data_IF_409004041163
#
_entry.id   IF_409004041163
#
_cell.length_a   1.000
_cell.length_b   1.000
_cell.length_c   1.000
_cell.angle_alpha   90.00
_cell.angle_beta   90.00
_cell.angle_gamma   90.00
#
_symmetry.space_group_name_H-M   'P 1'
#
loop_
_entity.id
_entity.type
_entity.pdbx_description
1 polymer ?
#
# COMPACT_ATOMS: atom_id res chain seq x y z
N UNK A 1 -3.03 8.33 -15.01
CA UNK A 1 -1.65 8.55 -14.41
C UNK A 1 -0.33 8.61 -15.76
N UNK A 2 -0.33 7.80 -16.70
CA UNK A 2 0.79 7.79 -17.67
C UNK A 2 1.19 9.29 -18.02
N UNK A 3 0.02 10.14 -18.25
CA UNK A 3 0.65 11.44 -18.33
C UNK A 3 1.40 12.03 -17.42
N UNK A 4 0.96 11.91 -16.17
CA UNK A 4 1.78 12.44 -14.63
C UNK A 4 3.37 11.63 -14.77
N UNK A 5 3.23 10.35 -14.51
CA UNK A 5 4.23 9.02 -14.68
C UNK A 5 5.12 9.80 -16.11
N UNK A 6 4.89 9.99 -16.75
CA UNK A 6 6.23 9.78 -18.21
C UNK A 6 6.61 11.28 -18.63
N UNK A 7 5.40 12.33 -18.09
CA UNK A 7 5.85 13.85 -18.38
C UNK A 7 6.20 15.04 -17.47
N UNK A 8 5.26 14.15 -15.66
CA UNK A 8 5.81 14.79 -14.77
C UNK A 8 6.72 14.05 -14.23
N UNK A 9 7.23 12.83 -14.30
CA UNK A 9 8.28 12.40 -13.56
C UNK A 9 9.06 12.15 -14.10
N UNK A 10 8.94 11.25 -15.31
CA UNK A 10 10.19 10.43 -16.07
C UNK A 10 10.90 11.55 -17.03
N UNK A 11 10.49 12.61 -17.07
CA UNK A 11 10.84 13.69 -18.16
C UNK A 11 11.41 14.73 -17.40
N UNK A 12 11.43 14.63 -15.92
CA UNK A 12 12.08 16.02 -15.24
C UNK A 12 12.83 15.33 -14.67
N UNK A 13 13.47 16.07 -13.66
CA UNK A 13 15.12 15.67 -13.09
C UNK A 13 14.79 14.45 -12.53
N UNK A 14 15.73 13.51 -12.86
CA UNK A 14 15.65 12.19 -11.82
C UNK A 14 15.72 12.52 -10.53
N UNK A 15 15.14 11.39 -9.55
CA UNK A 15 14.74 11.71 -8.21
C UNK A 15 15.79 11.48 -7.42
N UNK A 16 15.53 12.52 -6.63
CA UNK A 16 17.34 12.85 -5.70
C UNK A 16 17.93 10.98 -5.10
N UNK A 17 19.25 11.47 -5.47
CA UNK A 17 19.89 10.71 -4.88
C UNK A 17 20.06 10.30 -3.33
N UNK A 18 19.90 8.91 -2.97
CA UNK A 18 19.76 8.27 -1.95
C UNK A 18 20.79 9.87 -0.73
N UNK A 19 20.84 9.77 0.36
CA UNK A 19 21.58 10.46 1.10
C UNK A 19 22.73 9.37 1.51
N UNK A 20 23.63 9.47 1.99
CA UNK A 20 24.44 8.34 2.83
C UNK A 20 23.95 8.88 4.51
N UNK A 21 24.27 7.39 4.98
CA UNK A 21 24.44 7.38 6.45
C UNK A 21 25.40 8.72 7.02
N UNK A 22 24.52 9.34 7.76
CA UNK A 22 25.36 10.53 8.77
C UNK A 22 26.53 9.74 9.62
N UNK A 23 27.70 10.30 9.38
CA UNK A 23 28.89 10.05 10.09
C UNK A 23 29.28 10.12 11.76
N UNK A 24 28.77 11.65 11.95
CA UNK A 24 28.83 11.78 13.26
C UNK A 24 27.26 12.58 13.30
N UNK A 25 26.69 12.06 14.65
CA UNK A 25 25.90 12.67 15.34
C UNK A 25 26.13 12.92 16.82
N UNK A 26 25.61 14.13 16.63
CA UNK A 26 25.48 14.88 18.59
C UNK A 26 24.06 14.63 18.76
N UNK A 27 24.01 13.80 19.84
CA UNK A 27 22.49 13.57 20.32
C UNK A 27 22.67 14.50 21.39
N UNK A 28 21.93 15.47 22.23
CA UNK A 28 21.15 16.10 22.64
C UNK A 28 20.89 15.43 24.09
N UNK A 29 21.25 15.06 25.51
CA UNK A 29 21.62 13.46 26.44
C UNK A 29 20.29 14.82 27.55
N UNK A 30 18.52 14.12 27.33
CA UNK A 30 18.05 14.67 28.40
C UNK A 30 18.27 13.42 29.34
N UNK A 31 18.40 14.09 30.94
CA UNK A 31 18.23 13.56 31.96
C UNK A 31 16.87 12.59 32.34
N UNK A 32 15.96 13.42 31.91
CA UNK A 32 14.58 12.61 31.94
C UNK A 32 13.31 12.46 30.70
N UNK A 33 14.10 11.72 30.00
CA UNK A 33 13.68 11.20 28.76
C UNK A 33 12.70 10.26 29.07
N UNK A 34 11.46 10.25 28.57
CA UNK A 34 10.19 9.34 28.75
C UNK A 34 10.76 7.95 28.18
N UNK A 35 10.60 6.70 28.86
CA UNK A 35 10.54 5.45 28.49
C UNK A 35 9.21 5.39 26.68
N UNK A 36 9.80 4.93 26.03
CA UNK A 36 8.36 4.80 24.87
C UNK A 36 7.46 3.64 25.85
N UNK A 37 7.94 2.98 26.39
CA UNK A 37 6.75 2.47 27.07
C UNK A 37 6.26 3.58 27.54
N UNK A 38 6.40 4.43 28.11
CA UNK A 38 5.40 4.93 28.97
C UNK A 38 4.29 5.96 27.99
N UNK A 39 4.54 6.00 26.90
CA UNK A 39 3.64 6.29 25.92
C UNK A 39 2.18 5.65 25.69
N UNK A 40 2.42 4.37 26.28
CA UNK A 40 1.47 3.09 26.63
C UNK A 40 0.50 2.66 25.27
N UNK A 41 1.57 3.20 23.75
CA UNK A 41 1.25 2.82 22.42
C UNK A 41 1.11 1.46 22.34
N UNK A 42 0.36 0.35 23.00
CA UNK A 42 -0.16 -1.08 22.84
C UNK A 42 -1.13 -1.00 24.19
N UNK A 43 -1.66 -0.56 24.54
CA UNK A 43 -2.76 -0.71 25.55
C UNK A 43 -3.40 -1.82 25.63
N UNK A 44 -2.38 -3.05 26.05
CA UNK A 44 -3.45 -4.21 26.77
C UNK A 44 -3.88 -5.36 25.31
N UNK A 45 -3.89 -4.61 24.53
CA UNK A 45 -4.49 -5.68 23.85
C UNK A 45 -3.11 -6.34 22.64
N UNK A 46 -3.34 -7.61 22.61
CA UNK A 46 -2.17 -8.58 21.77
C UNK A 46 -2.45 -8.97 20.37
N UNK A 47 -3.88 -8.55 19.76
CA UNK A 47 -3.86 -8.98 18.70
C UNK A 47 -2.40 -8.65 17.61
N UNK A 48 -1.77 -7.42 17.76
CA UNK A 48 -0.39 -7.44 16.81
C UNK A 48 0.19 -8.90 16.92
N UNK A 49 0.33 -9.22 17.82
CA UNK A 49 1.48 -10.18 18.03
C UNK A 49 2.04 -11.19 17.27
N UNK A 50 0.89 -11.63 16.50
CA UNK A 50 0.69 -12.61 15.43
C UNK A 50 1.41 -11.80 14.20
N UNK A 51 1.46 -10.40 13.90
CA UNK A 51 2.42 -9.80 12.74
C UNK A 51 3.27 -9.97 12.52
N UNK A 52 4.09 -10.23 14.32
CA UNK A 52 5.78 -10.38 14.36
C UNK A 52 6.18 -11.31 13.85
N UNK A 53 5.23 -12.91 13.48
CA UNK A 53 5.48 -14.13 12.84
C UNK A 53 5.68 -13.65 11.22
N UNK A 54 5.26 -12.59 10.98
CA UNK A 54 5.83 -12.50 9.11
C UNK A 54 5.94 -11.11 8.81
N UNK A 55 7.16 -10.29 9.84
CA UNK A 55 7.29 -8.81 9.40
C UNK A 55 8.72 -8.73 10.48
N UNK A 56 9.84 -8.69 9.57
CA UNK A 56 10.65 -8.30 10.36
C UNK A 56 10.58 -6.05 10.08
N UNK A 57 11.14 -6.09 11.68
CA UNK A 57 10.87 -4.16 11.44
C UNK A 57 12.58 -3.74 10.77
N UNK A 58 13.07 -2.24 10.46
CA UNK A 58 13.82 -2.16 10.78
C UNK A 58 13.97 -1.60 9.08
N UNK A 59 15.40 -1.19 9.43
CA UNK A 59 16.44 -0.39 7.74
C UNK A 59 16.96 -1.87 7.02
N UNK A 60 17.95 -2.28 8.13
CA UNK A 60 17.98 -3.59 7.99
C UNK A 60 17.53 -4.96 7.15
N UNK A 61 16.26 -4.92 7.54
CA UNK A 61 15.10 -6.37 7.10
C UNK A 61 15.10 -5.46 5.60
N UNK A 62 14.53 -3.79 5.92
CA UNK A 62 14.35 -3.39 4.58
C UNK A 62 14.95 -4.22 3.35
N UNK A 63 16.54 -3.93 3.54
CA UNK A 63 17.89 -3.72 2.60
C UNK A 63 17.50 -5.06 2.36
N UNK A 64 17.78 -5.83 3.24
CA UNK A 64 17.62 -7.69 3.12
C UNK A 64 16.36 -8.10 2.04
N UNK A 65 15.58 -7.46 2.16
CA UNK A 65 13.90 -7.80 1.65
C UNK A 65 13.81 -7.12 0.24
N UNK A 66 14.81 -5.98 -0.16
CA UNK A 66 15.17 -5.22 -1.34
C UNK A 66 15.63 -6.33 -1.96
N UNK A 67 17.24 -6.34 -1.38
CA UNK A 67 18.02 -7.52 -2.15
C UNK A 67 17.66 -9.01 -2.65
N UNK A 68 16.58 -9.51 -1.32
CA UNK A 68 16.11 -10.74 -2.04
C UNK A 68 15.02 -10.67 -3.30
N UNK A 69 14.69 -10.00 -3.40
CA UNK A 69 13.22 -9.41 -4.35
C UNK A 69 14.20 -8.98 -5.49
N UNK A 70 15.47 -8.38 -5.81
CA UNK A 70 15.97 -7.63 -6.84
C UNK A 70 17.03 -9.20 -7.39
N UNK A 71 17.52 -9.68 -6.79
CA UNK A 71 18.16 -10.99 -7.10
C UNK A 71 17.08 -12.39 -7.85
N UNK A 72 15.86 -12.37 -7.38
CA UNK A 72 15.34 -13.16 -7.69
C UNK A 72 13.36 -13.00 -8.15
N UNK A 73 13.12 -11.86 -7.80
CA UNK A 73 11.46 -11.65 -8.07
C UNK A 73 11.68 -10.48 -8.83
N UNK A 74 12.36 -9.84 -9.15
CA UNK A 74 12.21 -9.16 -10.28
C UNK A 74 12.54 -9.67 -11.79
N UNK A 75 13.07 -10.84 -11.90
CA UNK A 75 12.94 -11.39 -13.43
C UNK A 75 11.35 -11.36 -14.24
N UNK A 76 10.64 -11.61 -13.09
CA UNK A 76 9.10 -12.20 -14.04
C UNK A 76 8.32 -10.99 -13.49
N UNK A 77 8.80 -9.70 -12.90
CA UNK A 77 7.66 -8.97 -11.89
C UNK A 77 6.71 -8.64 -13.21
N UNK A 78 6.78 -8.23 -14.12
CA UNK A 78 5.79 -8.15 -15.42
C UNK A 78 4.65 -8.45 -15.07
N UNK A 79 4.44 -9.71 -15.33
CA UNK A 79 3.78 -10.65 -15.51
C UNK A 79 3.70 -11.37 -14.28
N UNK A 80 4.57 -11.64 -13.35
CA UNK A 80 4.60 -12.70 -12.31
C UNK A 80 3.63 -11.92 -11.12
N UNK A 81 3.99 -10.55 -10.88
CA UNK A 81 3.16 -9.54 -10.46
C UNK A 81 1.49 -9.51 -10.42
N UNK A 82 1.42 -10.66 -11.28
CA UNK A 82 -0.66 -10.61 -11.41
C UNK A 82 -0.73 -12.08 -10.84
N UNK A 83 0.01 -12.93 -10.78
CA UNK A 83 -0.40 -14.27 -9.68
C UNK A 83 -0.03 -14.40 -8.29
N UNK A 84 -1.08 -13.77 -7.39
CA UNK A 84 -0.76 -14.34 -5.63
C UNK A 84 -0.01 -15.03 -5.37
N UNK A 85 -0.41 -16.36 -6.01
CA UNK A 85 0.66 -17.54 -5.60
C UNK A 85 2.29 -17.82 -5.70
N UNK A 86 2.80 -16.54 -6.79
CA UNK A 86 4.41 -16.50 -7.31
C UNK A 86 4.52 -15.66 -5.90
N UNK A 87 5.99 -15.47 -5.76
CA UNK A 87 6.89 -14.81 -5.09
C UNK A 87 7.48 -13.79 -6.40
N UNK A 88 6.96 -13.03 -6.80
CA UNK A 88 7.01 -12.10 -7.38
C UNK A 88 6.66 -10.44 -6.96
N UNK A 89 6.53 -10.54 -5.92
CA UNK A 89 6.29 -9.02 -5.63
C UNK A 89 7.15 -8.52 -4.43
N UNK A 90 7.62 -7.49 -4.35
CA UNK A 90 8.71 -7.26 -3.42
C UNK A 90 8.31 -7.08 -1.72
N UNK A 91 6.55 -7.04 -1.16
CA UNK A 91 6.26 -6.55 0.07
C UNK A 91 7.38 -5.46 0.65
N UNK A 92 7.95 -4.50 0.02
CA UNK A 92 8.25 -3.43 0.43
C UNK A 92 7.07 -2.10 1.14
N UNK A 93 5.94 -2.71 1.13
CA UNK A 93 5.24 -1.38 0.85
C UNK A 93 4.95 -1.05 2.51
N UNK A 94 4.71 -2.05 3.61
CA UNK A 94 5.38 -1.57 4.91
C UNK A 94 6.64 -0.70 5.24
N UNK A 95 7.61 -0.98 5.05
CA UNK A 95 8.95 -0.60 4.72
C UNK A 95 8.68 0.94 4.30
N UNK A 96 8.31 0.95 3.47
CA UNK A 96 8.68 2.67 2.78
C UNK A 96 7.26 2.92 3.49
N UNK A 97 6.39 2.29 3.98
CA UNK A 97 4.93 3.62 4.64
C UNK A 97 5.60 3.90 5.97
N UNK A 98 6.60 2.99 6.66
CA UNK A 98 7.40 3.80 7.84
C UNK A 98 8.28 4.26 7.93
N UNK A 99 9.21 4.91 6.46
CA UNK A 99 10.49 5.15 6.60
C UNK A 99 12.02 4.70 6.54
N UNK A 100 11.43 3.09 6.72
CA UNK A 100 12.74 1.74 7.04
C UNK A 100 13.91 2.20 5.79
N UNK A 101 12.60 2.44 4.27
CA UNK A 101 13.73 2.82 2.87
C UNK A 101 13.00 3.52 2.33
N UNK A 102 13.73 4.50 1.55
CA UNK A 102 12.85 5.73 0.90
C UNK A 102 12.59 5.28 -0.78
N UNK A 103 11.50 5.83 -1.15
CA UNK A 103 11.30 5.14 -2.82
C UNK A 103 12.74 5.48 -3.79
N UNK A 104 13.65 6.84 -3.03
CA UNK A 104 14.42 7.03 -4.03
C UNK A 104 16.13 6.04 -3.98
N UNK A 105 15.83 4.78 -2.56
CA UNK A 105 16.68 3.80 -2.38
C UNK A 105 16.18 2.69 -3.45
N UNK A 106 15.44 2.25 -3.46
CA UNK A 106 14.50 1.52 -4.17
C UNK A 106 14.90 1.86 -5.54
N UNK A 107 14.64 2.90 -5.91
CA UNK A 107 14.39 3.42 -7.49
C UNK A 107 15.57 3.22 -8.09
N UNK A 108 16.91 3.73 -7.01
CA UNK A 108 18.26 3.69 -7.70
C UNK A 108 18.88 2.27 -7.54
N UNK A 109 18.59 1.27 -6.27
CA UNK A 109 19.18 -0.43 -6.62
C UNK A 109 18.40 -0.90 -7.57
N UNK A 110 17.26 -0.49 -8.04
CA UNK A 110 16.35 -1.64 -8.82
C UNK A 110 17.04 -0.80 -10.74
N UNK A 111 17.67 0.21 -10.87
CA UNK A 111 17.85 0.66 -11.87
C UNK A 111 19.22 0.26 -11.99
N UNK A 112 20.04 0.07 -10.85
CA UNK A 112 21.45 -0.88 -10.85
C UNK A 112 21.59 -1.81 -11.30
N UNK A 113 20.48 -2.80 -10.90
CA UNK A 113 20.76 -4.07 -11.30
C UNK A 113 20.55 -3.92 -13.11
N UNK A 114 19.65 -3.80 -14.00
CA UNK A 114 19.50 -3.70 -15.40
C UNK A 114 18.30 -2.32 -15.33
N UNK A 115 18.17 -2.18 -16.76
CA UNK A 115 17.35 -1.80 -17.49
C UNK A 115 16.44 -2.64 -18.04
N UNK A 116 15.50 -3.21 -18.02
CA UNK A 116 14.22 -4.00 -19.05
C UNK A 116 12.70 -3.32 -18.76
N UNK A 117 12.09 -4.19 -19.08
CA UNK A 117 10.48 -4.08 -18.69
C UNK A 117 10.37 -4.42 -17.40
N UNK A 118 10.73 -5.05 -16.94
CA UNK A 118 10.40 -5.69 -15.50
C UNK A 118 10.83 -4.37 -14.09
N UNK A 119 11.74 -3.74 -14.78
CA UNK A 119 12.59 -2.99 -13.51
C UNK A 119 11.36 -1.49 -14.10
N UNK A 120 11.66 -1.47 -15.57
CA UNK A 120 10.33 0.19 -15.75
C UNK A 120 9.05 -0.25 -15.00
N UNK A 121 8.13 -1.45 -15.21
CA UNK A 121 7.27 -2.04 -14.16
C UNK A 121 7.18 -1.94 -13.22
N UNK A 122 8.43 -2.42 -12.34
CA UNK A 122 8.15 -2.04 -10.72
C UNK A 122 8.79 -0.34 -10.54
N UNK A 123 9.70 0.71 -11.21
CA UNK A 123 9.57 1.20 -10.53
C UNK A 123 8.21 2.31 -11.25
N UNK A 124 7.49 1.83 -12.04
CA UNK A 124 6.23 2.90 -11.88
C UNK A 124 5.37 2.67 -10.74
N UNK A 125 5.38 1.43 -9.86
CA UNK A 125 4.81 1.21 -8.94
C UNK A 125 5.08 2.33 -7.79
N UNK A 126 6.12 2.95 -8.06
CA UNK A 126 6.79 3.81 -7.19
C UNK A 126 6.13 5.03 -7.68
N UNK A 127 6.13 5.23 -9.08
CA UNK A 127 5.16 6.35 -9.79
C UNK A 127 4.08 6.46 -9.49
N UNK A 128 2.93 5.05 -9.43
CA UNK A 128 1.76 5.35 -8.62
C UNK A 128 1.33 5.85 -7.01
N UNK A 129 2.62 5.50 -6.45
CA UNK A 129 2.67 6.03 -5.07
C UNK A 129 2.51 7.40 -5.11
N UNK A 130 3.70 7.87 -5.84
CA UNK A 130 4.06 9.23 -6.29
C UNK A 130 2.34 10.16 -6.61
N UNK A 131 1.63 9.49 -7.45
CA UNK A 131 0.49 9.75 -8.26
C UNK A 131 -0.32 10.22 -6.91
N UNK A 132 -0.48 8.81 -6.19
CA UNK A 132 -1.72 9.07 -5.05
C UNK A 132 -1.38 10.41 -4.06
N UNK A 133 0.19 10.57 -3.72
CA UNK A 133 0.75 12.03 -2.60
C UNK A 133 0.18 12.81 -3.75
N UNK A 134 0.38 13.39 -4.76
CA UNK A 134 -0.07 14.25 -5.65
C UNK A 134 -1.51 14.85 -5.31
N UNK A 135 -2.19 13.36 -5.46
CA UNK A 135 -3.91 13.70 -5.77
C UNK A 135 -4.28 13.86 -4.05
N UNK A 136 -3.71 13.53 -3.26
CA UNK A 136 -3.84 13.89 -1.73
C UNK A 136 -3.63 15.13 -1.63
N UNK A 137 -2.18 15.80 -2.07
CA UNK A 137 -1.75 16.83 -1.79
C UNK A 137 -2.91 18.23 -2.59
N UNK A 138 -3.24 18.03 -3.64
CA UNK A 138 -4.07 19.05 -4.73
C UNK A 138 -5.96 18.77 -4.70
N UNK A 139 -6.38 17.76 -4.00
CA UNK A 139 -7.16 16.90 -3.60
C UNK A 139 -7.26 16.69 -2.59
N UNK A 140 -7.44 17.68 -0.92
CA UNK A 140 -7.41 17.15 0.12
C UNK A 140 -8.67 16.14 0.85
N UNK A 141 -9.71 16.92 0.14
CA UNK A 141 -10.77 16.42 0.25
C UNK A 141 -11.30 14.80 0.16
N UNK A 142 -10.38 14.15 -0.81
CA UNK A 142 -10.74 12.96 -1.12
C UNK A 142 -11.11 11.89 -0.68
N UNK A 143 -10.26 12.01 0.86
CA UNK A 143 -10.23 11.47 1.92
C UNK A 143 -11.78 11.13 2.30
N UNK A 144 -12.30 11.80 2.24
CA UNK A 144 -13.68 11.92 2.91
C UNK A 144 -14.81 11.60 1.27
N UNK A 145 -14.95 12.34 0.36
CA UNK A 145 -15.66 12.91 -1.05
C UNK A 145 -15.02 12.23 -2.49
N UNK A 146 -15.57 11.73 -2.94
CA UNK A 146 -15.70 11.16 -4.48
C UNK A 146 -14.57 12.58 -4.63
N UNK A 147 -13.93 12.26 -5.43
CA UNK A 147 -13.49 13.28 -6.53
C UNK A 147 -14.30 13.71 -7.67
N UNK A 148 -14.54 12.14 -8.56
CA UNK A 148 -15.70 12.35 -9.52
C UNK A 148 -17.15 12.51 -8.57
N UNK A 149 -17.79 13.76 -8.53
CA UNK A 149 -18.87 13.47 -7.87
C UNK A 149 -20.45 13.71 -8.29
N UNK A 150 -19.65 12.72 -9.69
CA UNK A 150 -21.04 12.16 -10.16
C UNK A 150 -21.90 10.85 -9.66
N UNK A 151 -20.41 10.45 -8.75
CA UNK A 151 -20.71 8.94 -7.97
C UNK A 151 -21.51 9.72 -6.67
N UNK A 152 -21.23 10.99 -6.33
CA UNK A 152 -22.09 10.89 -5.19
C UNK A 152 -23.68 10.99 -4.78
N UNK A 153 -23.99 10.42 -6.09
CA UNK A 153 -25.96 10.23 -5.88
C UNK A 153 -25.46 8.49 -5.88
N UNK A 154 -25.10 7.88 -6.43
CA UNK A 154 -25.12 6.20 -6.59
C UNK A 154 -25.53 5.65 -5.48
N UNK A 155 -26.86 4.72 -5.54
CA UNK A 155 -27.53 4.28 -4.80
C UNK A 155 -26.84 3.21 -4.17
N UNK A 156 -25.84 3.85 -3.33
CA UNK A 156 -25.21 2.26 -1.90
C UNK A 156 -26.22 1.47 -1.54
N UNK A 157 -26.01 0.72 -0.81
CA UNK A 157 -26.38 -0.66 0.09
C UNK A 157 -25.83 -0.33 1.22
N UNK A 158 -27.09 0.09 2.30
CA UNK A 158 -26.16 -0.19 3.49
C UNK A 158 -26.90 -1.58 4.19
N UNK A 159 -25.90 -2.55 3.81
CA UNK A 159 -26.44 -4.22 4.43
C UNK A 159 -25.06 -4.16 5.59
N UNK A 160 -25.26 -4.37 6.80
CA UNK A 160 -24.24 -4.72 8.02
C UNK A 160 -24.01 -5.77 7.61
N UNK A 161 -24.96 -6.88 7.32
CA UNK A 161 -24.64 -8.54 7.40
C UNK A 161 -23.81 -8.93 6.40
N UNK A 162 -23.82 -8.31 5.12
CA UNK A 162 -22.91 -8.47 4.11
C UNK A 162 -21.26 -7.62 4.02
N UNK A 163 -21.19 -6.53 5.11
CA UNK A 163 -20.32 -6.03 5.38
C UNK A 163 -19.60 -7.02 6.30
N UNK A 164 -20.02 -7.60 7.53
CA UNK A 164 -19.59 -8.19 8.20
C UNK A 164 -19.02 -9.80 7.90
N UNK A 165 -19.79 -9.92 7.13
CA UNK A 165 -19.17 -11.35 6.08
C UNK A 165 -17.88 -11.11 5.56
N UNK A 166 -18.13 -10.07 4.60
CA UNK A 166 -17.10 -9.62 3.80
C UNK A 166 -15.59 -9.40 4.76
N UNK A 167 -15.75 -8.44 5.92
CA UNK A 167 -14.55 -8.53 6.59
C UNK A 167 -14.12 -9.78 7.37
N UNK A 168 -14.97 -10.60 7.54
CA UNK A 168 -14.51 -11.76 8.30
C UNK A 168 -13.93 -12.80 7.45
N UNK A 169 -14.17 -13.01 6.02
CA UNK A 169 -13.80 -13.47 4.88
C UNK A 169 -14.97 -14.87 4.99
N UNK A 170 -15.63 -14.28 5.25
CA UNK A 170 -17.42 -15.87 5.22
C UNK A 170 -18.17 -15.41 3.63
N UNK A 171 -17.66 -14.62 2.75
CA UNK A 171 -18.87 -14.39 1.50
C UNK A 171 -18.94 -15.84 1.10
N UNK A 172 -18.13 -16.93 0.98
CA UNK A 172 -18.10 -18.11 0.31
C UNK A 172 -18.15 -18.07 -1.33
N UNK A 173 -16.72 -16.64 -1.26
CA UNK A 173 -16.42 -16.89 -2.42
C UNK A 173 -14.98 -17.32 -2.42
N UNK A 174 -13.80 -18.26 -2.85
CA UNK A 174 -12.77 -18.36 -2.01
C UNK A 174 -11.81 -17.52 -1.76
N UNK A 175 -11.51 -16.77 -3.14
CA UNK A 175 -10.72 -15.49 -3.16
C UNK A 175 -10.90 -14.47 -2.69
N UNK A 176 -12.42 -14.09 -2.33
CA UNK A 176 -12.15 -13.04 -1.15
C UNK A 176 -12.24 -13.40 -0.07
N UNK A 177 -12.58 -15.06 0.62
CA UNK A 177 -12.34 -14.85 1.73
C UNK A 177 -11.07 -15.60 1.73
N UNK A 178 -10.07 -16.04 1.53
CA UNK A 178 -8.94 -15.99 1.49
C UNK A 178 -8.03 -14.61 1.60
N UNK A 179 -8.49 -13.99 0.83
CA UNK A 179 -7.73 -12.31 0.79
C UNK A 179 -8.29 -11.63 2.02
N UNK A 180 -9.17 -11.56 2.81
CA UNK A 180 -9.28 -10.75 3.88
C UNK A 180 -9.45 -11.74 5.26
N UNK A 181 -9.33 -13.01 5.10
CA UNK A 181 -8.33 -14.23 6.09
C UNK A 181 -6.77 -13.77 6.37
N UNK A 182 -6.06 -13.29 5.06
CA UNK A 182 -4.62 -13.14 4.72
C UNK A 182 -4.76 -11.31 5.44
N UNK A 183 -5.45 -10.95 4.96
CA UNK A 183 -5.45 -9.63 5.76
C UNK A 183 -5.66 -9.57 7.03
N UNK A 184 -6.10 -9.96 8.05
CA UNK A 184 -6.68 -10.59 9.34
C UNK A 184 -5.60 -11.18 10.10
N UNK A 185 -4.69 -12.30 9.12
CA UNK A 185 -3.58 -12.60 9.79
C UNK A 185 -2.70 -12.17 10.06
N UNK A 186 -2.10 -11.28 9.00
CA UNK A 186 -0.76 -11.20 7.90
C UNK A 186 -0.94 -9.46 8.18
N UNK A 187 -1.55 -8.93 7.97
CA UNK A 187 -1.65 -7.44 8.06
C UNK A 187 -1.40 -6.95 6.88
N UNK A 188 -1.39 -8.21 5.54
CA UNK A 188 -1.02 -7.71 4.01
C UNK A 188 -2.11 -8.67 3.71
N UNK A 189 -1.88 -8.04 1.93
CA UNK A 189 -3.00 -8.48 1.11
C UNK A 189 -2.05 -8.37 -0.40
N UNK A 190 -1.87 -9.30 -0.97
CA UNK A 190 -1.45 -8.98 -2.41
C UNK A 190 -2.42 -7.79 -3.51
N UNK A 191 -1.51 -6.86 -4.34
CA UNK A 191 -2.24 -5.64 -4.76
C UNK A 191 -3.79 -6.53 -5.68
N UNK A 192 -3.21 -7.57 -6.63
CA UNK A 192 -4.36 -7.89 -7.43
C UNK A 192 -5.44 -8.73 -6.49
N UNK A 193 -4.98 -9.36 -4.90
CA UNK A 193 -6.56 -10.06 -4.46
C UNK A 193 -7.08 -8.21 -3.74
N UNK A 194 -6.25 -6.99 -2.92
CA UNK A 194 -6.89 -6.21 -2.78
C UNK A 194 -7.94 -5.66 -4.38
N UNK A 195 -7.83 -5.43 -5.06
CA UNK A 195 -8.09 -5.31 -6.21
C UNK A 195 -10.05 -5.80 -6.52
N UNK A 196 -9.68 -6.80 -6.40
CA UNK A 196 -10.76 -8.32 -6.21
C UNK A 196 -11.77 -7.78 -5.15
N UNK A 197 -11.09 -8.30 -3.98
CA UNK A 197 -12.29 -7.51 -2.60
C UNK A 197 -12.69 -6.54 -2.82
N UNK A 198 -11.91 -5.37 -2.86
CA UNK A 198 -12.80 -4.51 -3.02
C UNK A 198 -13.69 -4.02 -4.02
N UNK A 199 -13.26 -4.45 -5.64
CA UNK A 199 -14.25 -4.49 -6.58
C UNK A 199 -15.62 -5.63 -6.06
N UNK A 200 -15.44 -7.08 -5.23
CA UNK A 200 -16.15 -7.35 -4.65
C UNK A 200 -17.20 -6.45 -4.14
N UNK A 201 -16.59 -6.17 -2.44
CA UNK A 201 -17.53 -5.14 -1.78
C UNK A 201 -18.26 -3.92 -2.70
N UNK A 202 -17.73 -3.16 -3.69
CA UNK A 202 -18.05 -2.05 -4.08
C UNK A 202 -19.39 -2.07 -5.31
N UNK A 203 -18.82 -3.13 -6.32
CA UNK A 203 -19.70 -3.70 -7.46
C UNK A 203 -20.51 -4.88 -7.19
N UNK A 204 -20.48 -5.46 -6.48
CA UNK A 204 -21.40 -6.72 -6.15
C UNK A 204 -22.54 -7.11 -4.97
N UNK A 205 -21.24 -6.30 -4.24
CA UNK A 205 -22.39 -5.95 -2.95
C UNK A 205 -23.19 -4.16 -2.72
N UNK A 206 -22.30 -3.12 -3.75
CA UNK A 206 -23.18 -2.58 -3.56
C UNK A 206 -22.48 -1.12 -2.13
N UNK A 207 -21.64 -2.02 -1.37
CA UNK A 207 -21.43 -1.19 -0.16
C UNK A 207 -20.57 -0.18 -0.29
N UNK A 208 -20.62 1.16 0.15
CA UNK A 208 -19.75 1.98 -0.10
C UNK A 208 -18.51 1.87 0.27
N UNK A 209 -17.07 2.58 -0.76
CA UNK A 209 -16.37 2.39 -0.31
C UNK A 209 -15.57 2.80 0.53
N UNK A 210 -15.80 3.94 1.66
CA UNK A 210 -15.60 3.99 2.63
C UNK A 210 -15.43 3.14 3.37
N UNK A 211 -16.40 1.88 4.01
CA UNK A 211 -16.43 0.89 4.49
C UNK A 211 -14.89 -0.07 4.56
N UNK A 212 -14.86 -0.10 3.20
CA UNK A 212 -14.09 -0.79 2.99
C UNK A 212 -12.32 -0.32 3.25
N UNK A 213 -12.21 1.48 2.71
CA UNK A 213 -11.31 2.01 2.98
C UNK A 213 -10.97 2.13 4.82
N UNK A 214 -11.94 2.31 4.99
CA UNK A 214 -11.85 2.22 7.18
C UNK A 214 -11.10 0.88 7.05
N UNK A 215 -11.76 -0.06 6.71
CA UNK A 215 -11.01 -1.64 7.58
C UNK A 215 -9.74 -1.64 6.95
N UNK A 216 -8.91 -1.31 5.79
CA UNK A 216 -8.06 -1.62 5.38
C UNK A 216 -6.97 -0.64 6.40
N UNK A 217 -7.37 0.51 6.53
CA UNK A 217 -6.57 1.62 7.00
C UNK A 217 -6.60 1.02 9.17
N UNK A 218 -7.59 0.25 8.88
CA UNK A 218 -7.12 -0.72 10.60
C UNK A 218 -6.62 -1.87 10.33
N UNK A 219 -6.78 -2.47 9.70
CA UNK A 219 -6.03 -3.72 9.00
C UNK A 219 -4.55 -3.76 8.74
N UNK A 220 -4.15 -3.31 7.63
CA UNK A 220 -2.88 -3.08 6.81
C UNK A 220 -1.48 -2.72 7.26
N UNK A 221 -1.04 -3.67 7.79
CA UNK A 221 0.29 -2.82 8.61
C UNK A 221 1.31 -1.63 6.94
N UNK A 222 0.74 -1.72 5.82
CA UNK A 222 1.13 -0.97 5.02
C UNK A 222 0.07 0.59 4.46
N UNK A 223 -0.97 0.39 5.71
CA UNK A 223 -1.81 1.30 5.70
C UNK A 223 -1.30 3.06 5.18
N UNK A 224 -1.48 3.50 4.35
CA UNK A 224 -0.97 4.78 4.17
C UNK A 224 -2.09 5.74 3.26
N UNK A 225 -2.45 6.68 3.83
CA UNK A 225 -3.63 7.77 3.15
C UNK A 225 -3.81 7.40 2.18
N UNK A 226 -2.50 8.39 1.25
CA UNK A 226 -2.95 8.63 0.01
C UNK A 226 -3.02 7.18 -0.97
N UNK A 227 -2.27 6.21 -0.40
CA UNK A 227 -2.60 5.09 -1.34
C UNK A 227 -3.75 4.63 -1.53
N UNK A 228 -4.04 3.89 0.18
CA UNK A 228 -5.32 3.48 0.47
C UNK A 228 -6.52 4.29 -0.29
N UNK A 229 -6.90 5.40 -0.23
CA UNK A 229 -7.90 6.99 -0.83
C UNK A 229 -7.95 6.81 -2.36
N UNK A 230 -6.40 6.78 -2.73
CA UNK A 230 -6.33 6.58 -4.41
C UNK A 230 -6.95 5.27 -4.75
N UNK A 231 -6.52 3.64 -4.31
CA UNK A 231 -7.01 3.06 -4.85
C UNK A 231 -8.46 2.77 -3.97
N UNK A 232 -9.06 3.01 -3.18
CA UNK A 232 -10.46 2.63 -3.05
C UNK A 232 -10.90 3.54 -4.07
N UNK A 233 -10.96 5.13 -3.82
CA UNK A 233 -11.99 5.34 -5.54
C UNK A 233 -11.39 4.88 -6.39
N UNK A 234 -10.20 4.13 -6.94
CA UNK A 234 -10.11 3.55 -8.05
C UNK A 234 -11.07 2.80 -8.78
N UNK A 235 -10.82 1.82 -7.67
CA UNK A 235 -12.17 0.64 -7.57
C UNK A 235 -13.20 0.93 -7.73
N UNK A 236 -13.64 2.01 -7.15
CA UNK A 236 -14.98 2.59 -7.20
C UNK A 236 -15.71 2.59 -8.10
N UNK A 237 -14.46 3.54 -9.08
CA UNK A 237 -14.70 4.54 -10.02
C UNK A 237 -14.88 6.03 -10.17
N UNK A 238 -14.55 6.39 -9.23
CA UNK A 238 -14.90 7.55 -8.87
C UNK A 238 -13.81 8.64 -8.75
N UNK A 239 -12.57 7.79 -8.80
CA UNK A 239 -11.42 8.77 -8.70
C UNK A 239 -10.73 8.72 -9.69
N UNK A 240 -9.71 9.53 -9.85
CA UNK A 240 -8.94 9.46 -11.11
C UNK A 240 -8.27 8.06 -11.04
N UNK A 241 -8.16 8.52 -13.24
CA UNK A 241 -7.82 7.36 -13.40
C UNK A 241 -8.11 5.98 -13.07
N UNK A 242 -9.60 5.95 -12.86
CA UNK A 242 -10.25 5.24 -12.33
C UNK A 242 -10.62 3.35 -13.15
N UNK A 243 -11.21 2.47 -12.39
CA UNK A 243 -11.53 1.44 -12.87
C UNK A 243 -12.46 1.70 -13.66
N UNK A 244 -12.72 1.14 -15.35
CA UNK A 244 -13.71 1.44 -16.67
C UNK A 244 -15.17 0.62 -15.80
N UNK A 245 -14.81 -0.25 -15.10
CA UNK A 245 -16.07 -1.11 -14.98
C UNK A 245 -15.70 -2.23 -13.36
#
# INVERSE_FOLDING_TARGET
FSPFYRKGCLKQKEPRFPLPEPKKVSFFKLNDADDIKKLELLNGFNWYDKLHEHWEIGEKAAQNKLSSFLNDGIDDYKDGRNFPAKNNVSRLSPHIRFGEISPNQIWYAARAVREDRNVDHFCSELGWREFSYYLLYHFPFIEKENLNKKFDTFPWLDNTDYLTAWQKGKTGYPIIDAGMRELWKTGYMHNRVRMIVGSFLVKNLLIHWHHGHSWFNDCLVDADKANNTAGWQWIAGSGADAAPY
#
